data_IF_296738667764
#
_entry.id   IF_296738667764
#
_cell.length_a   1.000
_cell.length_b   1.000
_cell.length_c   1.000
_cell.angle_alpha   90.00
_cell.angle_beta   90.00
_cell.angle_gamma   90.00
#
_symmetry.space_group_name_H-M   'P 1'
#
loop_
_entity.id
_entity.type
_entity.pdbx_description
1 polymer ?
#
# COMPACT_ATOMS: atom_id res chain seq x y z
N UNK A 1 6.11 -6.84 -24.99
CA UNK A 1 6.22 -7.00 -26.24
C UNK A 1 4.35 -6.45 -26.41
N UNK A 2 4.28 -5.69 -27.62
CA UNK A 2 2.82 -5.64 -27.62
C UNK A 2 2.15 -7.23 -28.48
N UNK A 3 0.95 -7.01 -28.58
CA UNK A 3 0.46 -8.15 -28.62
C UNK A 3 0.86 -9.09 -30.56
N UNK A 4 0.92 -8.12 -31.00
CA UNK A 4 1.53 -8.55 -32.70
C UNK A 4 3.16 -8.95 -32.81
N UNK A 5 3.89 -8.32 -31.75
CA UNK A 5 5.61 -8.53 -31.52
C UNK A 5 5.54 -9.86 -31.00
N UNK A 6 3.89 -10.12 -30.27
CA UNK A 6 4.63 -11.39 -29.20
C UNK A 6 3.86 -12.67 -29.85
N UNK A 7 2.65 -12.95 -30.94
CA UNK A 7 2.41 -13.79 -31.83
C UNK A 7 3.71 -13.90 -32.69
N UNK A 8 4.01 -12.92 -33.27
CA UNK A 8 5.36 -13.36 -33.98
C UNK A 8 6.71 -13.19 -33.51
N UNK A 9 7.08 -13.22 -32.19
CA UNK A 9 8.46 -13.61 -31.91
C UNK A 9 8.69 -15.24 -31.93
N UNK A 10 9.66 -15.20 -32.63
CA UNK A 10 10.62 -16.84 -32.16
C UNK A 10 10.93 -17.07 -31.52
N UNK A 11 11.51 -16.03 -30.49
CA UNK A 11 12.00 -16.22 -29.09
C UNK A 11 11.32 -15.96 -28.03
N UNK A 12 10.71 -16.71 -27.10
CA UNK A 12 9.75 -16.22 -26.08
C UNK A 12 10.34 -17.18 -24.53
N UNK A 13 10.36 -15.86 -23.29
CA UNK A 13 10.71 -16.59 -22.24
C UNK A 13 9.89 -17.62 -21.87
N UNK A 14 10.31 -19.14 -21.90
CA UNK A 14 9.66 -20.17 -21.20
C UNK A 14 8.88 -20.32 -19.95
N UNK A 15 8.93 -19.18 -18.84
CA UNK A 15 8.20 -19.25 -18.10
C UNK A 15 7.20 -17.84 -17.91
N UNK A 16 7.54 -16.92 -18.28
CA UNK A 16 6.81 -15.70 -18.32
C UNK A 16 6.59 -14.67 -19.83
N UNK A 17 5.94 -14.58 -19.84
CA UNK A 17 6.09 -12.61 -21.08
C UNK A 17 5.24 -11.79 -20.66
N UNK A 18 5.69 -10.39 -20.71
CA UNK A 18 5.05 -9.41 -20.66
C UNK A 18 4.12 -8.84 -22.03
N UNK A 19 3.14 -8.78 -22.16
CA UNK A 19 2.22 -8.23 -23.76
C UNK A 19 1.31 -7.16 -22.90
N UNK A 20 1.66 -6.52 -23.35
CA UNK A 20 1.09 -4.82 -23.57
C UNK A 20 0.11 -4.70 -24.43
N UNK A 21 -1.27 -4.37 -24.21
CA UNK A 21 -2.14 -3.93 -24.54
C UNK A 21 -3.00 -2.32 -23.81
N UNK A 22 -3.55 -1.83 -25.17
CA UNK A 22 -4.26 -0.61 -24.38
C UNK A 22 -5.62 -0.81 -24.49
N UNK A 23 -6.10 -0.79 -23.28
CA UNK A 23 -7.62 -0.81 -22.66
C UNK A 23 -9.02 -0.87 -23.99
N UNK A 24 -8.86 0.52 -24.68
CA UNK A 24 -9.55 1.32 -25.88
C UNK A 24 -9.13 0.07 -27.02
N UNK A 25 -8.15 -0.41 -27.21
CA UNK A 25 -7.73 -1.84 -28.34
C UNK A 25 -7.74 -3.08 -27.62
N UNK A 26 -8.72 -3.19 -27.05
CA UNK A 26 -8.51 -4.38 -26.13
C UNK A 26 -9.41 -5.55 -27.04
N UNK A 27 -9.09 -6.19 -27.85
CA UNK A 27 -10.44 -7.62 -28.07
C UNK A 27 -9.85 -8.39 -27.82
N UNK A 28 -10.53 -9.57 -26.86
CA UNK A 28 -10.63 -10.53 -26.35
C UNK A 28 -10.59 -11.83 -26.81
N UNK A 29 -10.90 -11.94 -28.23
CA UNK A 29 -10.81 -12.97 -28.87
C UNK A 29 -9.52 -12.98 -29.20
N UNK A 30 -8.38 -11.84 -29.33
CA UNK A 30 -7.21 -12.27 -29.19
C UNK A 30 -6.04 -12.66 -28.31
N UNK A 31 -6.85 -13.02 -27.11
CA UNK A 31 -6.07 -13.54 -26.13
C UNK A 31 -6.53 -14.66 -25.74
N UNK A 32 -7.33 -15.12 -26.48
CA UNK A 32 -7.61 -16.42 -26.45
C UNK A 32 -6.03 -17.68 -26.87
N UNK A 33 -5.94 -18.63 -25.79
CA UNK A 33 -5.20 -19.73 -26.23
C UNK A 33 -3.91 -19.31 -25.89
N UNK A 34 -3.44 -17.85 -25.34
CA UNK A 34 -2.62 -17.34 -24.79
C UNK A 34 -1.60 -18.07 -23.05
N UNK A 35 -0.56 -18.86 -23.54
CA UNK A 35 0.03 -19.56 -22.37
C UNK A 35 1.03 -18.65 -21.78
N UNK A 36 1.40 -18.91 -21.04
CA UNK A 36 2.22 -17.88 -20.05
C UNK A 36 2.90 -16.05 -20.13
N UNK A 37 1.41 -15.73 -20.32
CA UNK A 37 0.99 -14.29 -20.51
C UNK A 37 1.19 -13.20 -19.13
N UNK A 38 1.65 -12.49 -18.64
CA UNK A 38 1.29 -11.69 -18.18
C UNK A 38 1.09 -10.16 -19.58
N UNK A 39 -0.63 -9.86 -18.56
CA UNK A 39 -0.85 -9.00 -19.57
C UNK A 39 -0.54 -7.32 -18.73
N UNK A 40 -0.05 -6.92 -19.59
CA UNK A 40 0.76 -5.32 -19.32
C UNK A 40 -0.63 -3.98 -20.09
N UNK A 41 -1.75 -3.76 -19.02
CA UNK A 41 -3.05 -3.52 -19.17
C UNK A 41 -2.43 -1.56 -19.09
N UNK A 42 -2.90 -0.41 -20.14
CA UNK A 42 -2.47 0.63 -20.00
C UNK A 42 -3.59 0.96 -20.87
N UNK A 43 -4.23 2.50 -20.79
CA UNK A 43 -4.63 3.40 -21.35
C UNK A 43 -4.64 4.44 -21.56
N UNK A 44 -4.85 5.38 -22.69
CA UNK A 44 -4.01 6.53 -23.32
C UNK A 44 -5.57 7.68 -22.69
N UNK A 45 -6.82 7.47 -22.66
CA UNK A 45 -7.93 7.77 -22.34
C UNK A 45 -7.99 8.67 -20.92
N UNK A 46 -8.60 9.83 -20.62
CA UNK A 46 -8.67 10.50 -19.80
C UNK A 46 -9.35 9.68 -18.72
N UNK A 47 -10.47 9.14 -18.84
CA UNK A 47 -11.35 8.64 -17.97
C UNK A 47 -10.70 7.14 -17.48
N UNK A 48 -9.48 7.20 -16.67
CA UNK A 48 -8.23 6.33 -16.70
C UNK A 48 -9.34 5.08 -15.92
N UNK A 49 -10.00 4.88 -14.60
CA UNK A 49 -10.56 4.25 -14.20
C UNK A 49 -11.67 3.66 -14.50
N UNK A 50 -12.65 4.17 -15.10
CA UNK A 50 -13.59 3.73 -16.47
C UNK A 50 -13.11 2.69 -17.40
N UNK A 51 -12.28 3.32 -17.89
CA UNK A 51 -11.16 2.38 -19.41
C UNK A 51 -10.85 1.06 -18.82
N UNK A 52 -10.30 1.31 -17.93
CA UNK A 52 -9.48 0.34 -17.71
C UNK A 52 -10.63 -0.98 -16.47
N UNK A 53 -11.44 -0.51 -15.54
CA UNK A 53 -12.00 -1.25 -15.27
C UNK A 53 -13.16 -2.14 -16.20
N UNK A 54 -13.46 -0.96 -17.45
CA UNK A 54 -14.33 -1.38 -18.67
C UNK A 54 -13.41 -2.72 -19.34
N UNK A 55 -12.39 -2.82 -19.52
CA UNK A 55 -10.93 -3.89 -20.14
C UNK A 55 -10.85 -4.97 -19.36
N UNK A 56 -11.15 -4.79 -17.68
CA UNK A 56 -11.41 -6.32 -16.88
C UNK A 56 -12.76 -6.83 -16.55
N UNK A 57 -13.65 -5.84 -17.06
CA UNK A 57 -15.03 -6.53 -17.24
C UNK A 57 -14.89 -7.28 -18.23
N UNK A 58 -14.44 -6.94 -20.13
CA UNK A 58 -14.60 -7.61 -20.61
C UNK A 58 -13.94 -8.93 -20.09
N UNK A 59 -12.51 -8.96 -19.99
CA UNK A 59 -11.82 -10.08 -19.54
C UNK A 59 -12.61 -11.22 -18.91
N UNK A 60 -13.30 -10.65 -17.37
CA UNK A 60 -14.14 -11.67 -16.83
C UNK A 60 -15.17 -12.29 -18.01
N UNK A 61 -16.08 -11.26 -18.81
CA UNK A 61 -17.02 -11.79 -19.53
C UNK A 61 -16.53 -13.04 -20.65
N UNK A 62 -15.14 -12.41 -20.75
CA UNK A 62 -14.65 -13.30 -22.36
C UNK A 62 -14.25 -14.96 -20.91
N UNK A 63 -14.33 -14.93 -19.42
CA UNK A 63 -13.68 -16.09 -19.14
C UNK A 63 -12.33 -16.20 -19.11
N UNK A 64 -11.33 -15.19 -19.67
CA UNK A 64 -9.89 -14.94 -19.76
C UNK A 64 -9.28 -14.73 -18.28
N UNK A 65 -8.52 -15.52 -17.70
CA UNK A 65 -8.06 -15.55 -15.97
C UNK A 65 -6.28 -15.52 -16.47
N UNK A 66 -5.92 -14.74 -17.09
CA UNK A 66 -4.63 -14.50 -16.99
C UNK A 66 -4.30 -13.04 -15.94
N UNK A 67 -2.90 -13.66 -15.42
CA UNK A 67 -2.71 -12.20 -15.07
C UNK A 67 -2.70 -10.98 -15.50
N UNK A 68 -3.10 -10.24 -14.82
CA UNK A 68 -3.04 -8.72 -15.46
C UNK A 68 -2.19 -7.46 -14.23
N UNK A 69 -1.21 -6.62 -14.57
CA UNK A 69 -0.08 -6.20 -14.30
C UNK A 69 -1.17 -4.30 -15.05
N UNK A 70 -1.66 -3.78 -14.38
CA UNK A 70 -2.15 -2.29 -14.64
C UNK A 70 -0.61 -1.48 -14.43
N UNK A 71 -0.38 -0.83 -15.89
CA UNK A 71 0.58 0.31 -16.01
C UNK A 71 0.00 1.64 -16.30
N UNK A 72 0.95 2.68 -15.63
CA UNK A 72 0.23 4.30 -15.36
C UNK A 72 1.46 5.02 -16.02
N UNK A 73 1.31 6.12 -17.19
CA UNK A 73 2.18 6.94 -17.41
C UNK A 73 1.88 8.25 -16.50
N UNK A 74 3.01 8.61 -16.21
CA UNK A 74 2.96 10.15 -15.40
C UNK A 74 3.66 11.11 -15.76
N UNK A 75 4.72 10.82 -16.61
CA UNK A 75 5.51 11.61 -17.26
C UNK A 75 5.67 13.18 -17.15
N UNK A 76 4.31 13.61 -17.20
CA UNK A 76 3.89 14.68 -17.26
C UNK A 76 3.94 15.45 -15.87
N UNK A 77 3.98 14.66 -14.92
CA UNK A 77 3.82 15.19 -13.42
C UNK A 77 5.63 15.42 -13.05
N UNK A 78 5.53 16.17 -12.61
CA UNK A 78 6.88 17.03 -12.30
C UNK A 78 7.11 17.43 -10.10
N UNK A 79 5.71 17.09 -9.72
CA UNK A 79 5.21 17.22 -8.53
C UNK A 79 4.86 16.03 -7.76
N UNK A 80 5.64 16.00 -6.79
CA UNK A 80 5.40 14.58 -6.14
C UNK A 80 3.93 14.20 -5.01
N UNK A 81 3.52 15.41 -4.76
CA UNK A 81 1.91 15.13 -4.27
C UNK A 81 0.77 14.84 -5.34
N UNK A 82 1.05 15.43 -6.63
CA UNK A 82 0.40 15.54 -7.51
C UNK A 82 0.32 14.00 -7.72
N UNK A 83 1.46 13.51 -8.20
CA UNK A 83 1.89 11.90 -8.46
C UNK A 83 1.63 11.31 -7.58
N UNK A 84 1.86 11.23 -5.82
CA UNK A 84 1.03 10.36 -5.44
C UNK A 84 -0.37 10.73 -5.34
N UNK A 85 -1.09 11.45 -5.35
CA UNK A 85 -2.44 11.49 -5.69
C UNK A 85 -2.90 10.92 -6.97
N UNK A 86 -2.57 11.45 -7.72
CA UNK A 86 -3.43 10.68 -9.58
C UNK A 86 -2.69 8.95 -9.77
N UNK A 87 -1.97 8.97 -9.03
CA UNK A 87 -0.93 7.35 -9.05
C UNK A 87 -2.08 6.56 -7.80
N UNK A 88 -2.27 6.94 -6.63
CA UNK A 88 -3.05 6.18 -6.19
C UNK A 88 -4.36 5.90 -6.31
N UNK A 89 -5.07 6.96 -7.01
CA UNK A 89 -6.40 7.33 -7.19
C UNK A 89 -6.54 5.91 -9.02
N UNK A 90 -5.57 6.41 -9.63
CA UNK A 90 -5.47 5.38 -10.72
C UNK A 90 -5.71 4.24 -10.84
N UNK A 91 -5.06 3.42 -9.71
CA UNK A 91 -4.58 2.43 -9.94
C UNK A 91 -4.94 1.22 -8.30
N UNK A 92 -5.17 2.26 -7.31
CA UNK A 92 -5.35 1.78 -6.16
C UNK A 92 -7.21 1.70 -6.46
N UNK A 93 -7.75 2.11 -6.60
CA UNK A 93 -9.59 1.89 -6.90
C UNK A 93 -9.83 0.61 -7.69
N UNK A 94 -8.66 0.30 -8.63
CA UNK A 94 -8.79 -0.89 -9.20
C UNK A 94 -8.41 -2.50 -8.55
N UNK A 95 -7.74 -2.06 -7.66
CA UNK A 95 -7.30 -3.24 -6.75
C UNK A 95 -8.38 -3.46 -5.75
N UNK A 96 -8.74 -2.38 -5.32
CA UNK A 96 -10.05 -2.44 -4.39
C UNK A 96 -11.15 -3.45 -4.68
N UNK A 97 -11.32 -3.10 -5.64
CA UNK A 97 -12.64 -3.91 -6.82
C UNK A 97 -12.10 -5.68 -6.76
N UNK A 98 -10.80 -5.97 -6.46
CA UNK A 98 -10.13 -6.96 -7.17
C UNK A 98 -9.79 -7.07 -8.33
N UNK A 99 -9.31 -5.89 -8.75
CA UNK A 99 -8.61 -6.25 -10.33
C UNK A 99 -7.34 -5.87 -10.26
N UNK A 100 -6.44 -6.76 -11.01
CA UNK A 100 -5.23 -6.57 -10.97
C UNK A 100 -3.95 -7.35 -10.31
N UNK A 101 -3.14 -8.08 -10.63
CA UNK A 101 -2.09 -8.80 -9.69
C UNK A 101 -1.10 -8.21 -9.75
N UNK A 102 -0.80 -6.78 -10.49
CA UNK A 102 0.31 -5.66 -9.86
C UNK A 102 -0.14 -4.30 -10.93
N UNK A 103 1.13 -3.43 -10.19
CA UNK A 103 1.42 -2.45 -11.07
C UNK A 103 2.39 -1.98 -11.40
N UNK A 104 2.28 -0.95 -12.14
CA UNK A 104 3.27 -0.54 -13.28
C UNK A 104 3.64 1.06 -13.38
N UNK A 105 4.56 1.76 -12.94
CA UNK A 105 4.48 3.27 -12.53
C UNK A 105 5.16 3.53 -13.48
N UNK A 106 5.40 4.52 -14.32
CA UNK A 106 6.07 5.52 -15.24
C UNK A 106 6.18 6.86 -14.67
N UNK A 107 7.61 7.82 -14.01
CA UNK A 107 6.89 9.09 -14.12
C UNK A 107 8.25 9.68 -14.55
N UNK A 108 9.33 10.01 -15.44
CA UNK A 108 10.36 10.34 -15.42
C UNK A 108 10.97 11.27 -14.79
N UNK A 109 9.82 11.73 -13.76
CA UNK A 109 10.28 13.42 -13.12
C UNK A 109 10.26 13.20 -12.33
N UNK A 110 9.61 12.00 -11.13
CA UNK A 110 9.55 11.80 -9.96
C UNK A 110 10.90 10.22 -9.66
N UNK A 111 11.63 10.88 -8.40
CA UNK A 111 12.70 10.10 -7.97
C UNK A 111 12.15 8.65 -7.70
N UNK A 112 13.09 7.08 -8.62
CA UNK A 112 12.84 6.07 -8.31
C UNK A 112 11.88 5.35 -6.87
N UNK A 113 12.89 6.00 -5.77
CA UNK A 113 12.54 5.55 -4.31
C UNK A 113 11.68 6.47 -4.16
N UNK A 114 10.67 7.14 -4.66
CA UNK A 114 9.24 7.91 -4.47
C UNK A 114 8.34 7.03 -5.02
N UNK A 115 8.90 6.69 -6.53
CA UNK A 115 7.81 6.00 -7.25
C UNK A 115 8.01 4.55 -6.23
N UNK A 116 8.89 4.23 -6.11
CA UNK A 116 8.74 2.66 -5.71
C UNK A 116 7.88 2.37 -3.93
N UNK A 117 8.19 3.60 -3.14
CA UNK A 117 7.72 3.96 -1.73
C UNK A 117 5.67 4.09 -1.66
N UNK A 118 5.37 4.79 -3.14
CA UNK A 118 4.51 5.16 -3.23
C UNK A 118 3.22 3.91 -3.79
N UNK A 119 3.96 3.22 -4.80
CA UNK A 119 3.81 1.98 -5.15
C UNK A 119 3.58 0.65 -4.41
N UNK A 120 4.62 0.74 -3.19
CA UNK A 120 4.79 -0.20 -2.32
C UNK A 120 3.49 -0.01 -1.23
N UNK A 121 3.35 1.99 -1.18
CA UNK A 121 2.10 2.41 -0.14
C UNK A 121 0.33 1.78 -0.43
N UNK A 122 0.80 2.17 -2.04
CA UNK A 122 -0.89 1.69 -3.02
C UNK A 122 -1.49 0.35 -2.32
N UNK A 123 -0.06 -0.82 -3.00
CA UNK A 123 -0.16 -2.46 -2.39
C UNK A 123 -1.01 -2.26 -1.04
N UNK A 124 -0.46 -1.74 -0.07
CA UNK A 124 -0.68 -1.82 1.28
C UNK A 124 -1.60 -1.45 1.64
N UNK A 125 -2.55 -0.01 1.14
CA UNK A 125 -3.51 0.42 1.18
C UNK A 125 -4.39 -0.26 0.99
N UNK A 126 -4.29 -0.65 -0.05
CA UNK A 126 -5.22 -1.73 -0.55
C UNK A 126 -5.62 -3.41 -0.33
N UNK A 127 -4.67 -3.83 0.82
CA UNK A 127 -4.60 -5.29 1.78
C UNK A 127 -3.73 -5.93 0.49
N UNK A 128 -3.62 -5.68 -1.11
CA UNK A 128 -2.76 -6.91 -2.16
C UNK A 128 -1.51 -7.25 -1.35
N UNK A 129 -0.70 -6.44 -0.66
CA UNK A 129 1.06 -6.40 0.18
C UNK A 129 0.89 -5.82 1.05
N UNK A 130 1.43 -6.36 1.87
CA UNK A 130 1.72 -6.15 3.10
C UNK A 130 3.55 -5.75 3.15
N UNK A 131 4.30 -4.78 3.35
CA UNK A 131 5.85 -4.38 2.79
C UNK A 131 6.84 -3.95 4.18
N UNK A 132 5.66 -3.22 5.08
CA UNK A 132 6.19 -2.44 6.20
C UNK A 132 4.96 -2.52 7.36
N UNK A 133 5.24 -2.13 8.34
CA UNK A 133 4.74 -1.46 9.67
C UNK A 133 3.51 -0.53 8.92
N UNK A 134 2.60 -0.92 9.46
CA UNK A 134 1.17 -0.07 9.18
C UNK A 134 0.97 0.83 10.61
N UNK A 135 0.68 1.91 10.57
CA UNK A 135 0.68 3.26 11.83
C UNK A 135 -0.51 3.47 11.68
N UNK A 136 -1.27 3.54 12.67
CA UNK A 136 -2.96 3.80 12.77
C UNK A 136 -3.13 5.24 13.59
N UNK A 137 -3.09 6.04 13.52
CA UNK A 137 -3.02 7.51 14.07
C UNK A 137 -3.93 8.61 13.69
N UNK A 138 -4.59 8.51 14.48
CA UNK A 138 -5.73 10.05 14.96
C UNK A 138 -5.10 11.09 14.43
N UNK A 139 -6.22 11.94 13.95
CA UNK A 139 -5.53 13.59 13.52
C UNK A 139 -5.40 14.16 15.31
N UNK A 140 -4.33 15.39 15.26
CA UNK A 140 -4.27 16.05 16.45
C UNK A 140 -5.15 16.79 16.25
N UNK A 141 -5.92 17.04 17.77
CA UNK A 141 -7.18 17.78 18.31
C UNK A 141 -6.82 18.43 19.41
N UNK A 142 -7.41 19.46 20.05
CA UNK A 142 -7.55 19.80 21.35
C UNK A 142 -7.42 18.64 22.87
N UNK A 143 -7.76 17.42 22.37
CA UNK A 143 -7.15 16.31 23.42
C UNK A 143 -5.91 15.77 23.42
N UNK A 144 -4.94 16.28 22.43
CA UNK A 144 -3.75 15.53 22.55
C UNK A 144 -3.23 16.23 23.54
N UNK A 145 -2.43 15.33 24.43
CA UNK A 145 -1.57 15.24 25.39
C UNK A 145 0.10 15.39 25.75
N UNK A 146 0.31 15.01 24.10
CA UNK A 146 1.83 15.10 23.61
C UNK A 146 1.71 15.19 22.32
N UNK A 147 3.46 15.73 21.95
CA UNK A 147 3.34 15.78 20.43
C UNK A 147 3.36 14.66 19.64
N UNK A 148 1.83 14.78 19.10
CA UNK A 148 1.78 13.04 18.20
C UNK A 148 2.73 12.91 17.39
N UNK A 149 2.93 14.16 16.57
CA UNK A 149 3.44 14.37 15.30
C UNK A 149 5.26 13.45 15.52
N UNK A 150 5.93 14.43 16.41
CA UNK A 150 7.01 13.96 16.80
C UNK A 150 7.07 12.71 16.96
N UNK A 151 6.11 11.70 18.39
CA UNK A 151 6.03 11.21 18.45
C UNK A 151 6.11 9.23 17.60
N UNK A 152 5.17 10.10 16.64
CA UNK A 152 4.67 9.30 15.40
C UNK A 152 5.74 8.93 14.91
N UNK A 153 6.63 10.28 14.44
CA UNK A 153 7.86 9.75 13.50
C UNK A 153 8.93 9.11 14.27
N UNK A 154 8.83 9.40 16.04
CA UNK A 154 10.27 8.59 16.82
C UNK A 154 9.87 7.33 16.69
N UNK A 155 8.38 6.37 16.73
CA UNK A 155 7.99 5.17 16.67
C UNK A 155 8.53 4.70 15.37
N UNK A 156 8.32 4.97 14.43
CA UNK A 156 8.19 5.13 12.80
C UNK A 156 9.56 4.98 12.63
N UNK A 157 10.68 6.09 12.76
CA UNK A 157 12.10 5.37 12.71
C UNK A 157 12.55 4.06 13.41
N UNK A 158 11.56 3.64 14.80
CA UNK A 158 12.42 2.33 14.93
C UNK A 158 11.38 1.24 14.89
N UNK A 159 10.48 1.16 14.02
CA UNK A 159 9.54 0.14 14.19
C UNK A 159 9.34 -0.30 12.63
N UNK A 160 9.28 0.92 11.58
CA UNK A 160 9.15 0.63 10.31
C UNK A 160 9.91 -0.15 9.55
N UNK A 161 10.66 -0.89 9.97
CA UNK A 161 10.83 -2.50 9.26
C UNK A 161 9.82 -3.80 9.71
N UNK A 162 9.65 -3.50 10.56
CA UNK A 162 8.82 -4.43 11.36
C UNK A 162 6.98 -4.82 10.17
N UNK A 163 7.30 -5.81 9.42
CA UNK A 163 6.45 -6.51 7.99
C UNK A 163 5.04 -7.39 9.02
N UNK A 164 4.08 -6.74 8.85
CA UNK A 164 2.78 -7.17 9.23
C UNK A 164 2.20 -6.69 10.63
N UNK A 165 3.02 -5.67 11.37
CA UNK A 165 2.50 -4.78 12.43
C UNK A 165 1.87 -3.73 12.03
N UNK A 166 0.75 -3.72 12.77
CA UNK A 166 0.31 -2.56 13.16
C UNK A 166 0.13 -1.63 14.71
N UNK A 167 0.43 -0.38 14.11
CA UNK A 167 0.65 0.35 15.71
C UNK A 167 -0.07 1.52 15.63
N UNK A 168 -0.82 1.64 16.40
CA UNK A 168 -2.03 2.55 16.98
C UNK A 168 -1.15 3.62 17.64
N UNK A 169 -1.63 4.82 17.58
CA UNK A 169 -0.51 6.06 18.43
C UNK A 169 -1.90 7.03 18.25
N UNK A 170 -2.28 7.47 19.33
CA UNK A 170 -3.65 7.94 19.90
C UNK A 170 -3.19 9.41 20.71
N UNK A 171 -3.68 10.31 20.51
CA UNK A 171 -3.12 11.56 21.55
C UNK A 171 -4.10 11.18 22.23
N UNK A 172 -5.31 10.57 23.04
CA UNK A 172 -6.11 10.81 24.26
C UNK A 172 -6.76 9.23 24.31
N UNK A 173 -7.23 8.97 25.34
CA UNK A 173 -7.80 7.92 26.09
C UNK A 173 -8.85 7.83 25.68
N UNK A 174 -9.68 8.81 25.26
CA UNK A 174 -11.43 9.36 25.08
C UNK A 174 -11.89 8.16 23.54
N UNK A 175 -11.40 8.28 22.61
CA UNK A 175 -11.74 7.91 21.05
C UNK A 175 -10.16 6.64 20.96
N UNK A 176 -8.98 6.89 21.19
CA UNK A 176 -8.35 6.24 21.31
C UNK A 176 -7.99 4.82 20.99
N UNK A 177 -8.48 4.40 22.27
CA UNK A 177 -8.93 2.54 22.41
C UNK A 177 -10.01 2.15 21.06
N UNK A 178 -10.86 2.93 20.70
CA UNK A 178 -11.47 2.58 19.61
C UNK A 178 -11.02 2.52 18.18
N UNK A 179 -10.10 4.01 18.02
CA UNK A 179 -9.35 4.06 16.74
C UNK A 179 -8.71 2.88 16.85
N UNK A 180 -7.97 2.69 17.51
CA UNK A 180 -6.97 1.37 17.23
C UNK A 180 -7.70 -0.03 17.54
N UNK A 181 -8.42 -0.42 17.65
CA UNK A 181 -9.40 -1.42 17.67
C UNK A 181 -8.77 -2.86 16.74
N UNK A 182 -8.38 -2.30 15.80
CA UNK A 182 -7.58 -3.03 15.17
C UNK A 182 -5.66 -2.93 14.58
N UNK A 183 -5.65 -2.39 15.59
CA UNK A 183 -4.06 -2.33 15.94
C UNK A 183 -3.34 -4.01 16.87
N UNK A 184 -2.08 -4.21 16.39
CA UNK A 184 -1.45 -5.17 17.28
C UNK A 184 -0.83 -4.47 18.44
N UNK A 185 -0.53 -3.11 18.53
CA UNK A 185 -0.01 -2.59 19.61
C UNK A 185 -0.48 -1.25 19.55
N UNK A 186 -0.64 -0.49 20.74
CA UNK A 186 -1.15 0.71 21.06
C UNK A 186 -0.25 1.76 22.01
N UNK A 187 0.03 2.98 21.78
CA UNK A 187 0.42 3.97 22.17
C UNK A 187 -0.57 5.05 22.35
N UNK A 188 -1.27 5.09 23.70
CA UNK A 188 -2.11 5.86 23.80
C UNK A 188 -2.05 7.68 24.54
N UNK A 189 -2.39 8.55 24.92
CA UNK A 189 -1.83 9.63 25.73
C UNK A 189 -3.26 9.67 27.05
N UNK A 190 -2.95 9.24 27.98
CA UNK A 190 -3.50 8.96 29.03
C UNK A 190 -3.81 10.07 29.75
N UNK A 191 -2.95 11.07 30.31
CA UNK A 191 -2.46 12.44 30.80
C UNK A 191 -1.23 12.92 30.44
N UNK A 192 -0.96 14.39 30.73
CA UNK A 192 0.12 14.67 30.76
C UNK A 192 1.34 14.15 31.22
N UNK A 193 2.17 14.05 30.12
CA UNK A 193 3.36 13.21 30.37
C UNK A 193 3.21 11.45 30.88
N UNK A 194 2.02 10.92 30.37
CA UNK A 194 1.57 9.83 30.71
C UNK A 194 0.58 8.84 29.81
N UNK A 195 1.41 7.96 29.22
CA UNK A 195 0.80 7.11 28.27
C UNK A 195 0.50 5.32 28.87
N UNK A 196 -0.72 5.13 28.04
CA UNK A 196 -0.69 3.79 28.42
C UNK A 196 -0.33 3.47 27.01
N UNK A 197 -0.06 1.72 27.55
CA UNK A 197 0.11 0.88 26.38
C UNK A 197 -0.75 -0.38 26.25
N UNK A 198 -0.53 -0.44 24.94
CA UNK A 198 -1.94 -1.84 24.83
C UNK A 198 -1.44 -3.16 23.86
N UNK A 199 -1.96 -4.28 24.41
CA UNK A 199 -1.56 -5.31 23.45
C UNK A 199 -2.98 -5.53 22.86
N UNK A 200 -3.10 -5.20 21.27
CA UNK A 200 -4.44 -5.52 21.07
C UNK A 200 -5.39 -4.26 21.83
N UNK A 201 -6.71 -4.46 22.17
CA UNK A 201 -7.16 -3.90 23.01
C UNK A 201 -7.20 -4.19 24.80
N UNK A 202 -6.02 -5.20 25.02
CA UNK A 202 -5.32 -5.30 26.49
C UNK A 202 -4.22 -4.18 27.01
N UNK A 203 -4.96 -3.40 28.07
CA UNK A 203 -4.16 -2.84 29.11
C UNK A 203 -2.83 -3.78 29.31
N UNK A 204 -1.41 -3.03 28.61
CA UNK A 204 -0.27 -4.09 29.74
C UNK A 204 0.47 -3.20 30.34
N UNK A 205 0.49 -1.68 30.32
CA UNK A 205 1.35 -0.65 30.53
C UNK A 205 0.38 0.68 31.09
N UNK A 206 0.41 0.98 32.35
CA UNK A 206 -0.38 2.18 32.72
C UNK A 206 0.27 2.99 33.04
N UNK A 207 -0.22 4.33 32.30
CA UNK A 207 1.03 5.69 33.17
C UNK A 207 2.35 5.46 32.88
N UNK A 208 2.57 4.86 31.66
CA UNK A 208 4.13 5.14 31.64
C UNK A 208 4.91 6.69 31.20
N UNK A 209 5.91 7.08 32.03
CA UNK A 209 6.09 8.26 31.68
C UNK A 209 6.35 8.45 29.95
N UNK A 210 6.67 9.44 29.32
CA UNK A 210 6.84 9.78 27.80
C UNK A 210 7.90 9.41 27.25
N UNK A 211 8.75 9.73 28.05
CA UNK A 211 10.20 9.69 27.78
C UNK A 211 10.74 8.05 27.97
N UNK A 212 10.09 7.56 28.66
CA UNK A 212 10.62 5.77 28.66
C UNK A 212 9.17 5.05 28.04
N UNK A 213 8.13 5.60 27.65
CA UNK A 213 7.27 4.77 26.41
C UNK A 213 7.56 4.44 25.31
N UNK A 214 7.83 4.82 24.58
CA UNK A 214 8.62 4.40 23.41
C UNK A 214 9.34 2.88 23.11
N UNK A 215 10.52 3.31 24.45
CA UNK A 215 11.02 2.06 24.62
C UNK A 215 10.48 0.53 25.19
N UNK A 216 9.57 1.01 26.60
CA UNK A 216 8.67 0.14 26.65
C UNK A 216 7.81 -0.61 25.95
N UNK A 217 7.15 0.31 24.68
CA UNK A 217 6.68 -0.64 23.54
C UNK A 217 7.11 -1.32 22.55
N UNK A 218 8.67 -1.29 22.86
CA UNK A 218 9.07 -1.64 21.62
C UNK A 218 9.95 -3.21 22.80
N UNK A 219 9.91 -3.23 24.14
CA UNK A 219 9.77 -4.20 24.61
C UNK A 219 8.92 -5.24 25.25
N UNK A 220 8.25 -4.75 24.98
CA UNK A 220 6.65 -5.65 24.69
C UNK A 220 6.56 -6.13 23.58
N UNK A 221 6.70 -5.53 21.86
CA UNK A 221 7.26 -6.16 20.54
C UNK A 221 7.85 -7.24 20.95
N UNK A 222 9.32 -6.96 21.40
CA UNK A 222 10.22 -7.72 21.79
C UNK A 222 9.99 -9.19 22.61
N UNK A 223 9.27 -8.84 23.59
CA UNK A 223 8.75 -10.11 24.70
C UNK A 223 7.46 -10.86 24.01
N UNK A 224 6.95 -10.65 22.81
CA UNK A 224 5.70 -11.09 22.22
C UNK A 224 6.52 -11.93 21.32
N UNK A 225 7.43 -11.57 20.65
CA UNK A 225 8.84 -12.50 19.38
C UNK A 225 8.21 -12.01 17.98
N UNK A 226 7.86 -10.47 18.17
CA UNK A 226 6.93 -10.27 16.82
C UNK A 226 8.50 -9.15 16.15
N UNK A 227 9.72 -9.27 17.25
CA UNK A 227 10.87 -7.93 16.61
C UNK A 227 11.67 -9.05 15.62
N UNK A 228 11.85 -8.41 14.60
CA UNK A 228 13.19 -8.48 13.80
C UNK A 228 14.38 -7.58 13.76
N UNK A 229 15.18 -8.09 13.46
CA UNK A 229 16.03 -6.80 13.56
C UNK A 229 16.24 -6.05 11.90
N UNK A 230 16.87 -5.18 12.01
CA UNK A 230 17.10 -4.51 10.40
C UNK A 230 18.70 -5.31 10.13
N UNK A 231 18.47 -5.71 8.94
CA UNK A 231 19.43 -6.23 8.26
C UNK A 231 20.19 -5.01 7.34
#
# INVERSE_FOLDING_TARGET
>A
FDLQAYKQAQTKDEKLNFVKIVAEDLQVEQLQDLEKVVLVLTTNAQNVMQTIRHAFVKLLNAGLNLPVIVERNFDVLTDVEEFQLYSSTDLGGLLIDGFGDGIWINAKSIPLSIINSTAFGILQATRTRISKTEYISCPSCGRTLFDLQETTQAIRARTSHLKGIKIGIMGCIVNGPGEMADADYGYVGAGPDKITLYRGQEVVKKNVKTADAINELIGIIQGDGNWVEVD
#
